data_IF_505161143200
#
_entry.id   IF_505161143200
#
_cell.length_a   1.000
_cell.length_b   1.000
_cell.length_c   1.000
_cell.angle_alpha   90.00
_cell.angle_beta   90.00
_cell.angle_gamma   90.00
#
_symmetry.space_group_name_H-M   'P 1'
#
loop_
_entity.id
_entity.type
_entity.pdbx_description
1 polymer ?
#
# COMPACT_ATOMS: atom_id res chain seq x y z
N UNK A 1 -60.56 47.14 -1.33
CA UNK A 1 -61.76 45.87 -1.95
C UNK A 1 -60.65 44.97 -2.39
N UNK A 2 -60.93 44.28 -1.80
CA UNK A 2 -61.51 43.07 -1.32
C UNK A 2 -60.57 41.90 -0.38
N UNK A 3 -60.08 41.82 0.76
CA UNK A 3 -60.50 40.56 1.64
C UNK A 3 -59.91 39.60 0.92
N UNK A 4 -58.94 38.82 1.74
CA UNK A 4 -58.83 37.74 2.75
C UNK A 4 -59.97 36.71 2.64
N UNK A 5 -59.23 35.35 3.15
CA UNK A 5 -59.99 34.72 3.99
C UNK A 5 -59.08 33.52 4.54
N UNK A 6 -58.19 33.17 5.38
CA UNK A 6 -57.44 32.25 6.13
C UNK A 6 -59.07 31.06 6.40
N UNK A 7 -59.39 29.87 6.58
CA UNK A 7 -60.11 29.36 7.19
C UNK A 7 -59.81 27.64 7.92
N UNK A 8 -59.53 27.23 8.92
CA UNK A 8 -59.05 26.26 9.61
C UNK A 8 -60.20 24.72 9.69
N UNK A 9 -59.30 23.84 9.15
CA UNK A 9 -60.18 22.38 10.03
C UNK A 9 -61.84 22.15 10.14
N UNK A 10 -61.80 21.18 10.69
CA UNK A 10 -61.23 20.01 10.80
C UNK A 10 -62.45 18.29 10.57
N UNK A 11 -62.42 17.01 10.94
CA UNK A 11 -62.59 15.78 10.86
C UNK A 11 -62.38 14.79 9.59
N UNK A 12 -61.74 13.82 9.71
CA UNK A 12 -62.12 12.82 10.75
C UNK A 12 -62.74 11.56 10.39
N UNK A 13 -62.59 10.46 10.39
CA UNK A 13 -63.19 8.86 10.25
C UNK A 13 -62.34 8.24 9.20
N UNK A 14 -62.02 7.13 9.10
CA UNK A 14 -62.31 5.66 9.53
C UNK A 14 -63.36 5.17 8.94
N UNK A 15 -63.28 4.19 7.94
CA UNK A 15 -61.64 2.91 8.88
C UNK A 15 -61.76 2.09 7.58
N UNK A 16 -60.63 1.03 6.71
CA UNK A 16 -60.29 -0.43 7.79
C UNK A 16 -59.60 -1.04 7.12
N UNK A 17 -58.50 -2.07 8.21
CA UNK A 17 -57.54 -2.39 8.35
C UNK A 17 -57.92 -3.96 7.58
N UNK A 18 -56.53 -4.15 6.71
CA UNK A 18 -56.26 -5.61 6.60
C UNK A 18 -54.85 -5.39 6.22
N UNK A 19 -53.99 -5.71 6.86
CA UNK A 19 -52.77 -7.01 7.63
C UNK A 19 -52.35 -8.08 6.52
N UNK A 20 -50.99 -8.18 6.67
CA UNK A 20 -49.87 -9.38 6.26
C UNK A 20 -48.63 -9.53 7.57
N UNK A 21 -48.73 -9.53 8.68
CA UNK A 21 -47.52 -9.74 9.45
C UNK A 21 -47.08 -10.59 9.43
N UNK A 22 -45.78 -10.69 9.14
CA UNK A 22 -44.45 -12.00 9.19
C UNK A 22 -43.49 -11.52 10.07
N UNK A 23 -43.86 -11.43 11.16
CA UNK A 23 -42.40 -11.92 12.58
C UNK A 23 -42.28 -13.28 12.17
N UNK A 24 -40.68 -13.71 12.64
CA UNK A 24 -40.35 -15.26 12.87
C UNK A 24 -39.53 -14.52 13.57
N UNK A 25 -39.77 -14.19 15.02
CA UNK A 25 -38.81 -14.12 16.20
C UNK A 25 -39.10 -15.59 16.47
N UNK A 26 -38.02 -16.78 17.20
CA UNK A 26 -38.42 -18.21 17.76
C UNK A 26 -37.26 -18.30 18.46
N UNK A 27 -37.08 -17.86 19.92
CA UNK A 27 -36.36 -17.59 21.16
C UNK A 27 -36.50 -18.33 21.94
N UNK A 28 -35.69 -19.85 22.14
CA UNK A 28 -36.03 -20.79 23.15
C UNK A 28 -34.78 -21.78 23.61
N UNK A 29 -34.58 -21.58 24.45
CA UNK A 29 -33.84 -22.16 25.49
C UNK A 29 -33.82 -23.05 26.42
N UNK A 30 -32.87 -23.75 27.16
CA UNK A 30 -33.19 -25.02 28.03
C UNK A 30 -33.55 -26.32 27.81
N UNK A 31 -33.50 -27.19 28.38
CA UNK A 31 -32.56 -27.97 29.63
C UNK A 31 -31.43 -28.72 29.17
N UNK A 32 -31.05 -29.26 30.16
CA UNK A 32 -29.41 -30.01 30.35
C UNK A 32 -30.01 -31.35 30.46
N UNK A 33 -29.35 -32.88 29.63
CA UNK A 33 -28.93 -33.93 30.55
C UNK A 33 -27.99 -35.03 29.82
N UNK A 34 -27.35 -35.22 30.72
CA UNK A 34 -26.06 -35.68 29.78
C UNK A 34 -25.81 -37.70 30.03
N UNK A 35 -25.32 -38.30 29.09
CA UNK A 35 -24.78 -39.94 30.03
C UNK A 35 -23.27 -39.73 28.52
N UNK A 36 -22.23 -40.28 28.98
CA UNK A 36 -20.99 -40.70 28.73
C UNK A 36 -20.78 -41.34 27.75
N UNK A 37 -19.44 -41.70 27.52
CA UNK A 37 -18.99 -42.56 26.81
C UNK A 37 -18.73 -43.15 25.36
N UNK A 38 -17.71 -43.06 24.35
CA UNK A 38 -16.22 -42.65 24.88
C UNK A 38 -15.45 -41.65 23.23
N UNK A 39 -14.19 -41.24 23.83
CA UNK A 39 -13.23 -41.15 22.99
C UNK A 39 -11.77 -41.00 23.98
N UNK A 40 -10.79 -41.92 23.73
CA UNK A 40 -10.05 -41.77 24.02
C UNK A 40 -8.49 -40.24 23.96
N UNK A 41 -8.45 -40.08 25.04
CA UNK A 41 -7.17 -39.09 24.50
C UNK A 41 -6.25 -39.56 23.41
N UNK A 42 -5.52 -38.55 22.39
CA UNK A 42 -4.71 -39.12 21.33
C UNK A 42 -3.49 -37.67 21.79
N UNK A 43 -2.49 -37.49 22.27
CA UNK A 43 -1.77 -36.54 22.24
C UNK A 43 -0.66 -36.74 21.06
N UNK A 44 -0.39 -35.83 19.70
CA UNK A 44 0.46 -35.30 18.91
C UNK A 44 0.08 -33.52 18.43
N UNK A 45 1.41 -33.42 18.71
CA UNK A 45 2.32 -32.01 17.93
C UNK A 45 1.64 -32.00 17.07
N UNK A 46 0.96 -30.42 16.58
CA UNK A 46 1.74 -28.99 16.25
C UNK A 46 1.89 -28.88 15.05
N UNK A 47 2.41 -28.10 14.34
CA UNK A 47 3.36 -27.61 13.01
C UNK A 47 2.51 -27.71 11.77
N UNK A 48 1.08 -27.99 11.76
CA UNK A 48 -0.02 -27.28 10.13
C UNK A 48 0.69 -26.36 9.25
N UNK A 49 1.41 -25.26 9.60
CA UNK A 49 2.35 -24.40 9.06
C UNK A 49 3.79 -24.79 7.60
N UNK A 50 4.26 -26.00 8.17
CA UNK A 50 5.04 -26.54 7.83
C UNK A 50 4.93 -27.12 6.53
N UNK A 51 3.67 -27.93 6.02
CA UNK A 51 3.51 -29.01 4.95
C UNK A 51 3.48 -28.69 3.16
N UNK A 52 3.56 -27.32 3.43
CA UNK A 52 4.08 -26.82 1.98
C UNK A 52 5.29 -27.28 1.50
N UNK A 53 6.63 -27.53 2.34
CA UNK A 53 7.79 -27.89 2.10
C UNK A 53 8.46 -29.22 1.83
N UNK A 54 7.95 -30.26 1.62
CA UNK A 54 7.59 -31.69 1.45
C UNK A 54 7.98 -32.02 -0.18
N UNK A 55 7.11 -31.24 -1.03
CA UNK A 55 7.74 -31.36 -2.70
C UNK A 55 7.72 -30.33 -3.41
N UNK A 56 9.06 -29.71 -3.13
CA UNK A 56 9.67 -28.83 -3.84
C UNK A 56 10.67 -29.66 -4.78
N UNK A 57 11.35 -29.98 -6.07
CA UNK A 57 12.24 -30.52 -6.05
C UNK A 57 13.32 -29.83 -6.23
N UNK A 58 14.40 -30.26 -5.67
CA UNK A 58 15.74 -29.45 -5.79
C UNK A 58 16.33 -29.17 -7.16
N UNK A 59 15.51 -27.85 -7.34
CA UNK A 59 16.23 -26.44 -8.05
C UNK A 59 17.58 -26.40 -7.80
N UNK A 60 18.47 -26.67 -9.16
CA UNK A 60 19.89 -26.47 -8.63
C UNK A 60 20.31 -25.57 -8.61
N UNK A 61 21.19 -24.71 -7.58
CA UNK A 61 21.59 -23.66 -7.52
C UNK A 61 22.70 -23.82 -8.99
N UNK A 62 23.12 -22.84 -9.67
CA UNK A 62 24.19 -22.53 -11.00
C UNK A 62 22.95 -23.24 -12.45
N UNK A 63 22.44 -22.70 -13.05
CA UNK A 63 21.90 -23.20 -14.28
C UNK A 63 22.41 -22.27 -15.47
N UNK A 64 23.29 -22.11 -15.34
CA UNK A 64 24.15 -21.02 -16.84
C UNK A 64 23.45 -22.24 -18.28
N UNK A 65 22.65 -22.19 -18.54
CA UNK A 65 22.54 -23.43 -19.53
C UNK A 65 21.08 -23.11 -20.57
N UNK A 66 20.93 -22.15 -21.33
CA UNK A 66 20.03 -22.31 -22.56
C UNK A 66 18.38 -21.96 -21.94
N UNK A 67 17.67 -20.56 -21.50
CA UNK A 67 16.39 -20.77 -21.65
C UNK A 67 15.70 -21.24 -22.63
N UNK A 68 14.90 -21.78 -22.66
CA UNK A 68 13.67 -21.98 -23.66
C UNK A 68 12.71 -20.93 -23.11
N UNK A 69 12.33 -20.52 -23.60
CA UNK A 69 11.45 -19.16 -23.30
C UNK A 69 10.44 -19.35 -22.01
N UNK A 70 10.68 -19.00 -20.69
CA UNK A 70 10.08 -19.18 -19.56
C UNK A 70 8.82 -17.72 -19.58
N UNK A 71 7.46 -17.98 -19.42
CA UNK A 71 6.51 -17.57 -19.60
C UNK A 71 7.49 -16.69 -18.32
N UNK A 72 6.80 -14.75 -18.59
CA UNK A 72 7.12 -14.12 -17.42
C UNK A 72 6.55 -14.18 -15.98
N UNK A 73 5.45 -14.73 -15.62
CA UNK A 73 5.20 -15.35 -14.56
C UNK A 73 6.01 -16.37 -13.99
N UNK A 74 6.26 -17.50 -14.85
CA UNK A 74 7.31 -18.48 -14.08
C UNK A 74 8.43 -17.88 -13.43
N UNK A 75 9.06 -16.94 -14.86
CA UNK A 75 10.72 -16.03 -14.23
C UNK A 75 9.99 -15.26 -12.79
N UNK A 76 9.21 -14.85 -12.79
CA UNK A 76 9.07 -13.56 -11.49
C UNK A 76 8.67 -15.01 -10.36
N UNK A 77 7.76 -16.26 -10.03
CA UNK A 77 8.10 -17.04 -9.27
C UNK A 77 9.17 -17.59 -8.76
N UNK A 78 10.21 -17.84 -9.70
CA UNK A 78 11.48 -18.26 -9.53
C UNK A 78 12.42 -17.41 -8.53
N UNK A 79 12.54 -16.24 -9.31
CA UNK A 79 13.14 -14.94 -8.77
C UNK A 79 12.88 -15.09 -6.97
N UNK A 80 11.27 -14.96 -6.84
CA UNK A 80 10.93 -14.55 -5.46
C UNK A 80 11.49 -15.89 -4.85
N UNK A 81 11.01 -17.15 -5.08
CA UNK A 81 11.73 -18.51 -4.77
C UNK A 81 12.68 -18.25 -4.58
N UNK A 82 13.65 -17.54 -5.58
CA UNK A 82 15.20 -17.45 -5.30
C UNK A 82 15.72 -16.67 -4.09
N UNK A 83 15.12 -15.40 -4.01
CA UNK A 83 15.08 -14.42 -2.92
C UNK A 83 14.54 -14.71 -1.79
N UNK A 84 13.70 -15.60 -1.63
CA UNK A 84 13.07 -16.03 -0.50
C UNK A 84 13.76 -17.08 0.19
N UNK A 85 14.37 -18.64 -0.51
CA UNK A 85 15.69 -19.10 0.01
C UNK A 85 16.68 -18.20 0.74
N UNK A 86 17.01 -17.04 0.29
CA UNK A 86 18.41 -16.25 0.67
C UNK A 86 18.04 -15.31 1.97
N UNK A 87 16.62 -14.84 1.82
CA UNK A 87 16.17 -14.43 2.87
C UNK A 87 15.80 -14.96 4.70
N UNK A 88 15.24 -15.96 4.11
CA UNK A 88 15.17 -17.19 5.35
C UNK A 88 16.25 -18.26 5.61
N UNK A 89 16.56 -18.84 4.78
CA UNK A 89 17.81 -19.59 5.05
C UNK A 89 19.40 -19.46 6.18
N UNK A 90 19.12 -18.28 6.14
CA UNK A 90 20.70 -17.90 6.93
C UNK A 90 21.69 -18.07 6.31
N UNK A 91 22.04 -18.78 5.13
CA UNK A 91 22.89 -19.49 4.71
C UNK A 91 24.60 -18.78 4.32
N UNK A 92 24.69 -17.18 4.32
CA UNK A 92 25.34 -16.65 4.18
C UNK A 92 25.98 -16.04 5.94
N UNK A 93 26.71 -17.00 6.42
CA UNK A 93 27.73 -17.01 7.33
C UNK A 93 29.23 -16.91 7.12
N UNK A 94 29.65 -17.56 5.25
CA UNK A 94 30.75 -16.85 4.93
C UNK A 94 30.82 -15.08 4.58
N UNK A 95 32.10 -15.25 4.57
CA UNK A 95 32.46 -13.30 4.71
C UNK A 95 31.71 -12.80 2.77
N UNK A 96 30.73 -12.13 2.40
CA UNK A 96 30.50 -11.49 1.49
C UNK A 96 31.88 -10.98 0.46
N UNK A 97 33.17 -10.86 1.35
CA UNK A 97 33.98 -10.72 0.46
C UNK A 97 34.62 -11.11 -0.75
N UNK A 98 35.06 -12.48 -0.88
CA UNK A 98 35.05 -13.30 -1.46
C UNK A 98 34.05 -13.74 -2.74
N UNK A 99 32.66 -12.94 -2.71
CA UNK A 99 31.01 -13.64 -3.19
C UNK A 99 30.97 -12.39 -4.25
N UNK A 100 31.83 -11.59 -4.61
CA UNK A 100 31.16 -10.94 -5.70
C UNK A 100 30.30 -11.45 -6.63
N UNK A 101 30.50 -12.59 -7.15
CA UNK A 101 29.41 -13.12 -8.62
C UNK A 101 27.74 -13.48 -8.04
N UNK A 102 28.07 -14.04 -6.97
CA UNK A 102 26.51 -14.10 -6.03
C UNK A 102 25.85 -12.92 -5.61
N UNK A 103 26.78 -11.95 -4.77
CA UNK A 103 26.18 -10.70 -5.04
C UNK A 103 25.54 -10.01 -6.70
N UNK A 104 26.20 -10.05 -7.33
CA UNK A 104 25.32 -9.77 -9.00
C UNK A 104 24.72 -10.97 -9.37
N UNK A 105 24.25 -11.79 -9.08
CA UNK A 105 23.23 -12.94 -9.32
C UNK A 105 22.04 -12.28 -8.62
N UNK A 106 22.22 -11.95 -7.03
CA UNK A 106 21.03 -11.83 -6.58
C UNK A 106 19.90 -9.90 -6.82
N UNK A 107 21.30 -9.32 -6.96
CA UNK A 107 21.19 -7.93 -7.50
C UNK A 107 20.06 -8.02 -8.79
N UNK A 108 20.43 -9.43 -9.75
CA UNK A 108 19.64 -9.45 -11.33
C UNK A 108 18.43 -10.13 -10.77
N UNK A 109 18.31 -11.14 -9.83
CA UNK A 109 16.91 -11.72 -9.56
C UNK A 109 15.89 -10.74 -8.89
N UNK A 110 16.81 -9.43 -8.05
CA UNK A 110 16.03 -8.18 -7.61
C UNK A 110 15.32 -7.67 -8.12
N UNK A 111 16.41 -7.00 -9.25
CA UNK A 111 16.37 -6.50 -10.61
C UNK A 111 14.97 -7.14 -10.90
N UNK A 112 14.65 -8.18 -11.30
CA UNK A 112 13.81 -8.93 -12.49
C UNK A 112 12.57 -9.31 -11.08
N UNK A 113 12.64 -9.30 -10.07
CA UNK A 113 11.33 -9.61 -9.55
C UNK A 113 10.68 -7.89 -9.31
N UNK A 114 11.28 -6.64 -9.45
CA UNK A 114 10.48 -5.60 -9.43
C UNK A 114 10.31 -5.00 -10.39
N UNK A 115 10.86 -5.62 -12.16
CA UNK A 115 10.37 -5.59 -13.25
C UNK A 115 8.94 -6.25 -13.31
N UNK A 116 8.98 -7.68 -13.08
CA UNK A 116 7.71 -8.12 -12.75
C UNK A 116 6.63 -7.85 -11.89
N UNK A 117 7.05 -7.45 -10.89
CA UNK A 117 6.28 -6.28 -10.05
C UNK A 117 5.32 -5.02 -10.64
N UNK A 118 6.44 -4.52 -11.54
CA UNK A 118 5.88 -3.36 -11.97
C UNK A 118 4.81 -3.65 -13.37
N UNK A 119 5.48 -4.81 -14.14
CA UNK A 119 4.46 -5.60 -15.40
C UNK A 119 3.38 -5.62 -14.50
N UNK A 120 2.77 -6.61 -13.42
CA UNK A 120 1.69 -7.27 -12.80
C UNK A 120 0.74 -5.86 -12.10
N UNK A 121 1.54 -4.84 -11.78
CA UNK A 121 0.65 -3.55 -11.08
C UNK A 121 0.33 -2.85 -11.99
N UNK A 122 0.92 -2.44 -13.60
CA UNK A 122 0.39 -2.00 -14.85
C UNK A 122 -1.08 -2.95 -15.46
N UNK A 123 -0.52 -4.44 -15.77
CA UNK A 123 -1.54 -5.65 -16.17
C UNK A 123 -2.80 -5.91 -15.05
N UNK A 124 -3.78 -5.52 -14.56
CA UNK A 124 -4.28 -6.11 -13.27
C UNK A 124 -5.38 -7.09 -13.71
N UNK A 125 -4.81 -7.93 -14.50
CA UNK A 125 -6.15 -9.32 -15.38
C UNK A 125 -5.78 -10.05 -14.34
N UNK A 126 -4.80 -10.02 -13.85
CA UNK A 126 -4.44 -11.25 -12.20
C UNK A 126 -5.37 -10.87 -10.86
N UNK A 127 -5.73 -11.61 -10.24
CA UNK A 127 -6.51 -11.12 -8.96
C UNK A 127 -5.47 -11.67 -7.84
N UNK A 128 -3.93 -11.77 -7.99
CA UNK A 128 -2.91 -12.43 -6.93
C UNK A 128 -2.12 -11.32 -5.87
N UNK A 129 -3.34 -10.85 -5.26
CA UNK A 129 -2.81 -9.69 -4.09
C UNK A 129 -1.81 -11.01 -2.95
N UNK A 130 -1.79 -12.11 -2.94
CA UNK A 130 -1.43 -12.50 -1.95
C UNK A 130 0.29 -12.71 -2.34
N UNK A 131 0.78 -13.09 -3.86
CA UNK A 131 1.96 -13.41 -4.41
C UNK A 131 2.72 -11.92 -4.23
N UNK A 132 1.84 -10.97 -4.98
CA UNK A 132 2.72 -9.12 -4.95
C UNK A 132 2.68 -9.36 -3.66
N UNK A 133 2.09 -9.26 -2.90
CA UNK A 133 2.37 -8.78 -0.79
C UNK A 133 3.59 -9.47 -0.70
N UNK A 134 3.51 -11.09 -0.96
CA UNK A 134 4.74 -12.03 -0.63
C UNK A 134 5.80 -11.48 -1.18
N UNK A 135 5.89 -10.83 -2.53
CA UNK A 135 6.94 -10.62 -2.87
C UNK A 135 7.46 -9.30 -2.52
N UNK A 136 7.02 -8.39 -2.36
CA UNK A 136 6.95 -7.02 -1.19
C UNK A 136 7.85 -7.60 0.03
N UNK A 137 6.93 -8.38 0.71
CA UNK A 137 7.71 -8.63 2.21
C UNK A 137 9.19 -9.27 1.90
N UNK A 138 8.95 -10.11 0.99
CA UNK A 138 10.70 -10.88 0.86
C UNK A 138 11.71 -9.96 0.10
N UNK A 139 11.07 -8.68 0.10
CA UNK A 139 12.47 -7.70 -0.80
C UNK A 139 12.38 -6.95 0.71
N UNK A 140 11.42 -6.19 1.29
CA UNK A 140 11.26 -5.79 2.30
C UNK A 140 12.45 -6.19 3.57
N UNK A 141 12.48 -7.83 3.60
CA UNK A 141 13.05 -8.51 4.37
C UNK A 141 14.87 -8.68 3.92
N UNK A 142 14.59 -8.94 2.80
CA UNK A 142 16.11 -8.66 2.12
C UNK A 142 17.15 -7.21 2.53
N UNK A 143 15.87 -6.36 2.30
CA UNK A 143 16.68 -4.75 2.72
C UNK A 143 16.77 -4.63 4.17
N UNK A 144 15.94 -5.22 4.83
CA UNK A 144 16.12 -4.90 6.11
C UNK A 144 17.82 -5.28 6.78
N UNK A 145 17.31 -7.14 6.18
CA UNK A 145 19.13 -8.07 6.70
C UNK A 145 20.12 -6.72 6.03
N UNK A 146 20.74 -6.81 7.53
CA UNK A 146 22.17 -6.07 7.57
C UNK A 146 23.06 -6.16 7.23
N UNK A 147 23.60 -7.55 6.82
CA UNK A 147 24.46 -8.46 6.18
C UNK A 147 24.29 -8.23 4.58
N UNK A 148 22.90 -8.26 3.78
CA UNK A 148 22.99 -8.44 2.86
C UNK A 148 22.72 -6.89 2.00
N UNK A 149 22.09 -5.90 2.56
CA UNK A 149 21.54 -4.38 2.23
C UNK A 149 22.93 -3.97 1.79
N UNK A 150 24.16 -3.77 2.48
CA UNK A 150 24.77 -3.13 1.87
C UNK A 150 25.29 -3.00 0.32
N UNK A 151 25.32 -4.31 0.15
CA UNK A 151 25.83 -4.88 -1.38
C UNK A 151 24.33 -4.77 -2.12
N UNK A 152 23.22 -5.18 -1.82
CA UNK A 152 22.23 -4.83 -2.73
C UNK A 152 21.19 -3.78 -2.56
N UNK A 153 21.35 -2.61 -2.20
CA UNK A 153 21.30 -1.15 -1.87
C UNK A 153 21.98 -0.51 -3.16
N UNK A 154 23.84 -1.39 -2.19
CA UNK A 154 24.07 -0.27 -4.04
C UNK A 154 24.08 -0.46 -5.02
N UNK A 155 23.82 -1.79 -5.80
CA UNK A 155 23.72 -2.08 -7.20
C UNK A 155 21.89 -1.93 -7.61
N UNK A 156 20.90 -2.30 -6.54
CA UNK A 156 19.43 -2.76 -6.78
C UNK A 156 18.71 -0.59 -6.57
N UNK A 157 19.28 0.17 -5.86
CA UNK A 157 18.82 1.16 -4.73
C UNK A 157 18.20 2.02 -5.97
N UNK A 158 18.58 2.35 -6.82
CA UNK A 158 18.41 2.90 -8.17
C UNK A 158 16.83 2.24 -8.79
N UNK A 159 16.92 0.81 -8.66
CA UNK A 159 15.63 0.39 -9.68
C UNK A 159 14.68 0.17 -8.69
N UNK A 160 15.04 0.33 -7.04
CA UNK A 160 13.88 0.44 -6.39
C UNK A 160 13.34 1.94 -6.24
N UNK A 161 14.11 2.63 -6.21
CA UNK A 161 13.76 4.51 -6.05
C UNK A 161 12.61 4.16 -7.92
N UNK A 162 12.92 3.40 -9.07
CA UNK A 162 12.68 3.73 -10.31
C UNK A 162 11.07 3.00 -9.82
N UNK A 163 10.89 1.73 -9.04
CA UNK A 163 9.75 0.85 -8.78
C UNK A 163 9.00 2.05 -8.06
N UNK A 164 9.05 2.54 -6.88
CA UNK A 164 8.23 3.68 -6.34
C UNK A 164 8.12 4.33 -6.81
N UNK A 165 8.26 5.10 -7.90
CA UNK A 165 7.93 5.85 -8.94
C UNK A 165 7.36 5.47 -10.11
N UNK A 166 7.35 4.67 -10.65
CA UNK A 166 6.47 4.09 -11.30
C UNK A 166 5.34 3.31 -10.45
N UNK A 167 5.22 2.78 -9.10
CA UNK A 167 3.77 2.78 -8.60
C UNK A 167 3.20 3.67 -8.30
N UNK A 168 3.80 5.27 -7.78
CA UNK A 168 3.13 6.25 -7.93
C UNK A 168 2.62 7.18 -8.82
N UNK A 169 3.09 6.93 -10.18
CA UNK A 169 2.84 6.47 -11.24
C UNK A 169 1.56 6.07 -12.12
N UNK A 170 1.48 4.69 -11.38
CA UNK A 170 0.28 3.67 -11.96
C UNK A 170 -1.03 4.42 -10.97
N UNK A 171 -0.38 5.07 -9.99
CA UNK A 171 -1.91 5.42 -9.33
C UNK A 171 -2.15 6.74 -9.83
N UNK A 172 -1.51 7.66 -10.54
CA UNK A 172 -1.79 9.27 -10.79
C UNK A 172 -2.71 8.91 -11.98
N UNK A 173 -2.03 8.29 -12.62
CA UNK A 173 -2.53 7.93 -14.48
C UNK A 173 -3.89 6.43 -14.69
N UNK A 174 -4.10 6.23 -13.10
CA UNK A 174 -5.32 5.31 -12.93
C UNK A 174 -7.01 5.67 -13.68
N UNK A 175 -6.73 5.14 -15.42
CA UNK A 175 -7.94 5.68 -15.88
C UNK A 175 -8.96 4.55 -15.94
N UNK A 176 -8.82 3.16 -15.32
CA UNK A 176 -9.27 1.91 -15.59
C UNK A 176 -10.80 1.59 -15.02
N UNK A 177 -11.45 1.05 -15.59
CA UNK A 177 -12.70 0.92 -14.88
C UNK A 177 -12.83 -0.20 -13.26
N UNK A 178 -11.29 -0.87 -13.31
CA UNK A 178 -11.27 -1.71 -12.07
C UNK A 178 -10.11 -0.88 -11.10
N UNK A 179 -10.12 0.79 -11.36
CA UNK A 179 -9.15 1.49 -10.84
C UNK A 179 -9.05 1.48 -9.23
N UNK A 180 -10.10 0.96 -8.68
CA UNK A 180 -9.87 1.33 -7.35
C UNK A 180 -9.25 -0.18 -6.29
N UNK A 181 -9.56 -1.36 -7.57
CA UNK A 181 -8.84 -2.43 -6.94
C UNK A 181 -6.93 -2.33 -7.26
N UNK A 182 -7.00 -1.63 -7.78
CA UNK A 182 -5.72 -1.26 -8.58
C UNK A 182 -4.98 -0.69 -7.87
N UNK A 183 -5.50 0.61 -7.55
CA UNK A 183 -5.32 1.79 -6.55
C UNK A 183 -5.17 0.96 -5.46
N UNK A 184 -5.82 0.61 -4.88
CA UNK A 184 -5.64 -0.43 -3.18
C UNK A 184 -4.64 -1.32 -3.00
N UNK A 185 -4.44 -1.95 -4.06
CA UNK A 185 -3.41 -2.92 -4.08
C UNK A 185 -1.75 -2.19 -4.13
N UNK A 186 -1.22 -0.92 -5.45
CA UNK A 186 -0.65 -0.27 -5.21
C UNK A 186 -0.26 0.33 -3.81
N UNK A 187 -1.22 1.09 -3.82
CA UNK A 187 -1.30 1.91 -2.48
C UNK A 187 -0.89 0.64 -0.61
N UNK A 188 -1.24 0.09 -0.87
CA UNK A 188 -1.28 -0.98 0.11
C UNK A 188 0.78 -1.33 -0.16
N UNK A 189 1.19 -1.77 -1.31
CA UNK A 189 2.54 -1.78 -1.44
C UNK A 189 3.24 -0.62 -0.73
N UNK A 190 3.11 0.43 -1.04
CA UNK A 190 3.54 1.94 -1.27
C UNK A 190 3.37 1.92 0.36
N UNK A 191 2.81 1.61 0.94
CA UNK A 191 2.53 1.59 2.72
C UNK A 191 3.44 0.52 3.05
N UNK A 192 3.38 -0.70 2.76
CA UNK A 192 4.68 -1.77 3.09
C UNK A 192 5.84 -1.47 3.01
N UNK A 193 6.32 -0.51 1.46
CA UNK A 193 7.57 -0.11 1.09
C UNK A 193 7.94 1.26 2.02
N UNK A 194 7.19 2.14 2.57
CA UNK A 194 7.30 3.41 3.36
C UNK A 194 7.77 2.68 4.84
N UNK A 195 6.69 1.61 5.46
CA UNK A 195 6.92 1.00 6.92
C UNK A 195 8.87 0.79 6.83
N UNK A 196 9.46 0.59 6.04
CA UNK A 196 10.88 0.06 5.83
C UNK A 196 11.53 1.18 6.17
N UNK A 197 12.30 1.64 7.17
CA UNK A 197 13.53 2.50 7.70
C UNK A 197 14.40 3.18 6.14
N UNK A 198 14.68 1.86 5.74
CA UNK A 198 15.20 2.09 4.45
C UNK A 198 15.18 3.05 3.41
N UNK A 199 14.05 2.65 2.78
CA UNK A 199 12.94 3.04 1.44
C UNK A 199 12.04 4.60 2.07
N UNK A 200 11.35 4.30 3.73
CA UNK A 200 10.87 5.60 3.96
C UNK A 200 10.57 6.70 3.72
N UNK A 201 11.81 7.07 4.16
CA UNK A 201 12.46 9.10 3.74
C UNK A 201 12.53 8.78 2.13
N UNK A 202 13.41 8.18 1.59
CA UNK A 202 13.04 8.82 -0.10
C UNK A 202 11.48 8.32 -1.04
N UNK A 203 10.59 7.51 0.22
CA UNK A 203 9.13 7.38 -0.20
C UNK A 203 8.44 9.18 0.01
N UNK A 204 8.78 9.27 1.56
CA UNK A 204 7.72 10.35 1.93
C UNK A 204 9.05 11.79 0.93
N UNK A 205 9.63 11.80 1.05
CA UNK A 205 10.01 13.21 -0.13
C UNK A 205 9.48 13.26 -1.87
N UNK A 206 9.46 12.02 -2.16
CA UNK A 206 8.96 11.44 -3.94
C UNK A 206 7.04 12.09 -3.65
N UNK A 207 6.73 11.13 -2.18
CA UNK A 207 5.13 11.61 -2.03
C UNK A 207 5.09 13.03 -2.09
N UNK A 208 6.08 13.56 -1.11
CA UNK A 208 5.93 15.15 -1.17
C UNK A 208 5.96 15.91 -2.40
N UNK A 209 6.89 15.82 -3.22
CA UNK A 209 7.56 16.37 -4.45
C UNK A 209 6.29 16.51 -5.73
N UNK A 210 5.52 15.28 -5.48
CA UNK A 210 4.12 14.64 -6.50
C UNK A 210 2.77 15.41 -5.87
N UNK A 211 2.91 15.59 -4.53
CA UNK A 211 1.52 15.96 -4.07
C UNK A 211 1.64 17.73 -4.45
N UNK A 212 2.85 18.11 -4.00
CA UNK A 212 3.30 19.49 -4.24
C UNK A 212 2.87 20.23 -5.31
N UNK A 213 3.79 19.04 -6.45
CA UNK A 213 3.69 19.47 -8.07
C UNK A 213 1.96 19.62 -8.39
N UNK A 214 1.10 18.45 -8.36
CA UNK A 214 -0.32 18.62 -8.33
C UNK A 214 -0.61 19.97 -7.33
N UNK A 215 -0.36 20.08 -6.35
CA UNK A 215 -0.85 21.29 -5.97
C UNK A 215 -0.96 22.67 -6.49
N UNK A 216 0.69 22.86 -7.13
CA UNK A 216 1.08 23.75 -7.99
C UNK A 216 0.41 23.83 -9.45
N UNK A 217 -0.09 23.16 -10.09
CA UNK A 217 -0.57 22.23 -11.44
C UNK A 217 -2.54 22.75 -11.03
N UNK A 218 -2.68 22.10 -9.94
CA UNK A 218 -4.18 22.74 -9.60
C UNK A 218 -4.39 24.44 -9.58
N UNK A 219 -3.51 24.93 -8.74
CA UNK A 219 -3.77 26.12 -8.53
C UNK A 219 -3.02 27.22 -9.89
N UNK A 220 -2.54 26.47 -10.72
CA UNK A 220 -2.13 27.13 -12.03
C UNK A 220 -3.33 27.22 -12.77
N UNK A 221 -4.26 25.68 -12.49
CA UNK A 221 -5.21 25.47 -13.44
C UNK A 221 -6.46 26.94 -13.28
N UNK A 222 -6.95 26.72 -11.93
CA UNK A 222 -7.87 27.56 -11.43
C UNK A 222 -7.29 28.98 -11.57
N UNK A 223 -6.27 29.42 -11.59
CA UNK A 223 -5.99 30.68 -11.59
C UNK A 223 -6.36 31.45 -13.14
N UNK A 224 -6.08 30.32 -13.62
CA UNK A 224 -6.05 30.40 -15.41
C UNK A 224 -7.57 30.16 -16.03
N UNK A 225 -8.31 29.63 -15.02
CA UNK A 225 -9.97 29.41 -15.39
C UNK A 225 -9.67 28.11 -16.41
N UNK A 226 -8.82 27.13 -16.69
CA UNK A 226 -8.78 26.00 -17.28
C UNK A 226 -9.33 25.19 -16.65
N UNK A 227 -9.96 23.73 -17.68
CA UNK A 227 -10.10 22.24 -17.15
C UNK A 227 -8.97 21.98 -16.42
N UNK A 228 -9.52 21.28 -15.47
CA UNK A 228 -8.36 20.41 -14.67
C UNK A 228 -8.42 18.66 -14.76
N UNK A 229 -7.36 18.15 -14.98
CA UNK A 229 -8.39 16.36 -15.05
C UNK A 229 -8.97 15.93 -13.44
N UNK A 230 -9.79 15.73 -13.77
CA UNK A 230 -10.69 15.05 -12.94
C UNK A 230 -10.47 13.86 -12.00
N UNK A 231 -9.90 12.60 -13.19
CA UNK A 231 -9.30 11.47 -12.93
C UNK A 231 -7.85 11.92 -12.11
N UNK A 232 -6.69 13.00 -12.50
CA UNK A 232 -5.84 13.10 -11.69
C UNK A 232 -6.38 13.76 -10.18
N UNK A 233 -7.16 14.80 -10.45
CA UNK A 233 -7.83 15.07 -8.99
C UNK A 233 -7.66 14.00 -7.94
N UNK A 234 -8.98 12.95 -8.43
CA UNK A 234 -9.38 12.01 -7.90
C UNK A 234 -8.55 10.71 -7.34
N UNK A 235 -7.40 10.53 -8.22
CA UNK A 235 -5.99 9.83 -8.38
C UNK A 235 -5.27 10.51 -7.15
N UNK A 236 -5.05 12.14 -6.32
CA UNK A 236 -4.44 12.31 -5.42
C UNK A 236 -4.40 11.89 -4.12
N UNK A 237 -5.89 11.72 -3.90
CA UNK A 237 -6.21 11.39 -2.41
C UNK A 237 -5.61 10.19 -2.00
N UNK A 238 -5.53 8.95 -2.64
CA UNK A 238 -4.35 7.81 -2.26
C UNK A 238 -3.49 8.05 -1.85
N UNK A 239 -3.10 9.27 -2.83
CA UNK A 239 -0.88 10.06 -2.05
C UNK A 239 -1.16 10.52 -0.92
N UNK A 240 -2.28 11.57 -1.07
CA UNK A 240 -2.61 12.08 0.58
C UNK A 240 -2.30 11.12 1.26
N UNK A 241 -3.10 9.91 1.43
CA UNK A 241 -3.46 9.45 1.93
C UNK A 241 -2.42 8.01 2.50
N UNK A 242 -1.53 7.87 1.76
CA UNK A 242 -0.48 7.08 1.87
C UNK A 242 0.74 8.06 2.74
N UNK A 243 0.54 9.21 2.21
CA UNK A 243 1.78 10.17 2.91
C UNK A 243 1.24 10.34 4.08
N UNK A 244 0.06 10.58 4.39
CA UNK A 244 -0.31 11.00 5.84
C UNK A 244 0.00 10.13 7.09
N UNK A 245 -0.51 8.51 6.51
CA UNK A 245 0.09 7.65 6.98
C UNK A 245 1.47 6.88 7.22
N UNK A 246 2.39 7.53 6.72
CA UNK A 246 3.78 7.06 6.63
C UNK A 246 4.17 8.44 7.82
N UNK A 247 3.71 9.48 7.60
CA UNK A 247 4.22 10.95 8.77
C UNK A 247 3.46 10.17 10.39
N UNK A 248 2.11 9.85 10.16
CA UNK A 248 1.31 9.42 11.50
C UNK A 248 2.39 8.53 12.16
N UNK A 249 2.81 7.42 11.85
CA UNK A 249 3.92 6.16 11.97
C UNK A 249 5.04 6.85 12.74
N UNK A 250 5.26 7.91 12.34
CA UNK A 250 6.72 8.52 12.88
C UNK A 250 6.36 9.28 14.13
N UNK A 251 5.29 9.28 14.84
CA UNK A 251 4.74 9.82 16.00
C UNK A 251 4.85 8.14 17.18
N UNK A 252 4.23 7.68 16.31
CA UNK A 252 3.78 6.19 17.13
C UNK A 252 5.51 5.35 17.27
N UNK A 253 5.97 5.07 16.44
CA UNK A 253 7.71 3.88 16.23
C UNK A 253 9.30 5.23 17.31
N UNK A 254 9.09 5.45 18.24
CA UNK A 254 9.56 6.30 18.70
C UNK A 254 11.18 6.58 18.56
N UNK A 255 11.64 7.27 17.94
CA UNK A 255 13.11 7.64 18.10
C UNK A 255 14.00 6.76 17.73
N UNK A 256 14.16 6.00 16.39
CA UNK A 256 15.50 5.48 15.98
C UNK A 256 15.53 6.05 14.87
N UNK A 257 17.06 6.98 15.00
CA UNK A 257 17.68 7.84 14.06
C UNK A 257 17.03 8.88 13.00
N UNK A 258 16.96 9.40 13.62
CA UNK A 258 16.49 10.80 12.73
C UNK A 258 17.75 11.66 11.94
N UNK A 259 18.38 10.72 11.23
CA UNK A 259 19.63 11.07 11.14
C UNK A 259 19.60 10.80 9.16
N UNK A 260 19.06 11.11 8.45
CA UNK A 260 18.83 11.26 6.82
C UNK A 260 17.29 11.74 6.44
N UNK A 261 16.72 12.68 6.92
CA UNK A 261 15.40 12.96 6.53
C UNK A 261 16.06 14.25 5.14
N UNK A 262 15.85 14.24 3.91
CA UNK A 262 15.88 14.94 2.63
C UNK A 262 15.44 16.47 3.23
N UNK A 263 15.85 16.95 4.02
CA UNK A 263 15.24 18.79 4.32
C UNK A 263 15.41 19.53 3.28
N UNK A 264 15.64 19.57 2.11
CA UNK A 264 15.32 20.33 0.73
C UNK A 264 13.60 19.69 0.31
N UNK A 265 13.38 18.71 0.27
CA UNK A 265 12.15 18.36 0.43
C UNK A 265 10.73 19.01 0.55
N UNK A 266 10.99 18.98 2.62
CA UNK A 266 10.07 19.57 3.57
C UNK A 266 9.73 20.72 3.35
N UNK A 267 11.32 21.69 2.75
CA UNK A 267 11.69 22.88 3.20
C UNK A 267 10.46 23.71 1.82
N UNK A 268 10.93 22.34 0.89
CA UNK A 268 9.81 22.70 -0.82
C UNK A 268 8.86 22.52 -1.08
N UNK A 269 8.30 21.77 -0.11
CA UNK A 269 7.08 21.36 0.05
C UNK A 269 6.01 22.13 0.90
N UNK A 270 6.51 22.76 1.74
CA UNK A 270 6.01 23.70 3.18
C UNK A 270 6.32 25.04 2.64
N UNK A 271 6.84 25.66 1.29
CA UNK A 271 7.07 27.14 0.87
C UNK A 271 5.96 26.89 0.04
N UNK A 272 5.49 28.46 0.73
CA UNK A 272 4.12 28.76 0.25
C UNK A 272 3.02 28.17 0.40
N UNK A 273 3.37 27.27 0.82
CA UNK A 273 2.04 26.22 0.83
C UNK A 273 0.53 26.97 1.97
N UNK A 274 1.03 27.85 2.64
CA UNK A 274 -0.09 28.19 2.96
C UNK A 274 -1.05 29.28 2.19
N UNK A 275 -0.32 29.56 1.02
CA UNK A 275 -0.63 30.34 0.10
C UNK A 275 -1.30 29.75 -1.13
N UNK A 276 -1.20 28.12 -1.20
CA UNK A 276 -1.51 27.30 -2.03
C UNK A 276 -2.84 26.88 -1.31
N UNK A 277 -3.05 26.62 -0.41
CA UNK A 277 -4.07 26.23 0.63
C UNK A 277 -5.49 27.37 0.56
N UNK A 278 -4.89 28.29 0.98
CA UNK A 278 -5.82 29.48 0.88
C UNK A 278 -6.24 29.95 -0.31
N UNK A 279 -5.66 29.80 -1.74
CA UNK A 279 -6.48 30.33 -3.13
C UNK A 279 -7.41 29.13 -3.27
N UNK A 280 -6.45 27.56 -2.95
CA UNK A 280 -7.46 26.36 -3.54
C UNK A 280 -8.70 26.23 -2.57
N UNK A 281 -9.05 27.06 -1.20
CA UNK A 281 -9.66 26.27 -0.20
C UNK A 281 -11.28 26.66 -0.67
N UNK A 282 -11.62 27.18 -1.41
CA UNK A 282 -13.10 27.57 -1.91
C UNK A 282 -13.15 26.29 -2.77
N UNK A 283 -12.56 26.45 -4.20
CA UNK A 283 -13.30 25.22 -4.59
C UNK A 283 -12.68 23.82 -4.58
N UNK A 284 -11.66 23.56 -3.95
CA UNK A 284 -10.74 22.10 -3.17
C UNK A 284 -10.81 21.94 -2.03
N UNK A 285 -11.78 22.75 -0.86
CA UNK A 285 -11.90 22.50 0.62
C UNK A 285 -11.25 21.08 0.60
N UNK A 286 -11.17 20.08 0.03
CA UNK A 286 -10.98 18.87 0.57
C UNK A 286 -8.96 18.48 0.24
N UNK A 287 -8.63 18.70 -0.66
CA UNK A 287 -7.48 19.18 -1.13
C UNK A 287 -6.86 19.78 0.04
N UNK A 288 -7.22 21.10 -0.07
CA UNK A 288 -6.38 21.80 0.71
C UNK A 288 -6.62 21.39 2.50
N UNK A 289 -7.51 20.39 2.44
CA UNK A 289 -7.95 20.14 4.05
C UNK A 289 -6.46 18.99 4.15
N UNK A 290 -6.26 17.94 3.24
CA UNK A 290 -4.87 17.19 3.26
C UNK A 290 -3.51 17.85 3.37
N UNK A 291 -3.61 19.24 2.37
CA UNK A 291 -2.30 19.91 2.43
C UNK A 291 -2.12 20.42 4.01
N UNK A 292 -3.18 20.97 4.36
CA UNK A 292 -2.87 21.36 5.53
C UNK A 292 -2.67 20.37 6.63
N UNK A 293 -3.01 19.08 6.63
CA UNK A 293 -3.06 18.08 7.59
C UNK A 293 -1.44 17.50 7.08
N UNK A 294 -0.84 17.69 6.26
CA UNK A 294 0.30 17.06 5.72
C UNK A 294 1.46 18.34 6.53
N UNK A 295 0.80 19.40 6.03
CA UNK A 295 1.57 20.64 7.06
C UNK A 295 1.83 20.50 8.34
N UNK A 296 0.76 20.38 9.04
CA UNK A 296 1.27 19.73 10.95
C UNK A 296 1.63 19.06 10.84
N UNK A 297 1.57 17.56 10.28
CA UNK A 297 2.24 16.71 10.70
C UNK A 297 3.41 16.45 10.34
N UNK A 298 4.10 17.32 8.99
CA UNK A 298 5.39 17.45 8.99
C UNK A 298 6.09 18.27 10.18
N UNK A 299 5.47 19.91 10.93
CA UNK A 299 5.90 20.31 11.47
C UNK A 299 5.69 20.24 13.29
N UNK A 300 4.91 18.90 13.04
CA UNK A 300 4.93 18.61 14.72
C UNK A 300 5.73 17.64 14.88
N UNK A 301 6.51 17.09 13.62
CA UNK A 301 8.26 16.38 13.94
C UNK A 301 9.09 17.48 14.10
N UNK A 302 9.19 18.50 14.30
CA UNK A 302 10.08 19.65 14.76
C UNK A 302 9.61 20.11 16.34
N UNK A 303 8.44 19.41 17.07
CA UNK A 303 8.34 19.59 18.92
C UNK A 303 8.84 18.94 19.45
N UNK A 304 9.82 18.00 19.69
CA UNK A 304 10.24 17.31 20.25
C UNK A 304 11.99 17.17 20.06
#
# INVERSE_FOLDING_TARGET
>A
TLLDQECINPMTHSSQLEDSGCDISNDYAFDSLGIASDFHQSEHNGDTSKRWLERVPPLNLCCTSKEESLTAPVQFLQHLLEIKKLSEGGILQADFTELENDSFTICNSVSQLLDGLTIFYNSPKFPVSNVLTEAVCVLISLITDTKLSNHVLKKCFKKLEEFKKNLIQIILRNSNVNRFQTLHAVSHTLVLLGRNNVLRNSLISLLLSEVHQFAVQLLQAHQIQAMYDITQYENIFPLCAILEQLLQNETEEGNISSSGYDGEEKIKFLKNLDQIILHLSDEFPLFSLYLWRASVLLNSAQMQ
#
